data_IF_837532229892
#
_entry.id   IF_837532229892
#
_cell.length_a   1.000
_cell.length_b   1.000
_cell.length_c   1.000
_cell.angle_alpha   90.00
_cell.angle_beta   90.00
_cell.angle_gamma   90.00
#
_symmetry.space_group_name_H-M   'P 1'
#
loop_
_entity.id
_entity.type
_entity.pdbx_description
1 polymer ?
#
# COMPACT_ATOMS: atom_id res chain seq x y z
N UNK A 1 -28.26 -3.87 -12.45
CA UNK A 1 -27.73 -3.57 -11.23
C UNK A 1 -26.31 -2.89 -10.91
N UNK A 2 -25.77 -2.31 -10.76
CA UNK A 2 -24.21 -2.15 -10.53
C UNK A 2 -23.53 -3.24 -9.51
N UNK A 3 -22.88 -3.49 -9.57
CA UNK A 3 -22.16 -4.71 -8.78
C UNK A 3 -20.56 -3.97 -8.26
N UNK A 4 -20.34 -2.84 -8.53
CA UNK A 4 -18.91 -2.27 -8.11
C UNK A 4 -19.34 -0.61 -8.51
N UNK A 5 -18.91 0.16 -7.59
CA UNK A 5 -18.80 1.65 -7.33
C UNK A 5 -17.34 1.94 -8.72
N UNK A 6 -17.40 3.25 -9.28
CA UNK A 6 -15.88 3.34 -10.07
C UNK A 6 -16.24 5.13 -9.40
N UNK A 7 -14.94 5.17 -8.89
CA UNK A 7 -14.27 6.40 -8.55
C UNK A 7 -13.00 7.02 -9.05
N UNK A 8 -12.93 8.42 -9.62
CA UNK A 8 -11.68 8.67 -9.86
C UNK A 8 -11.04 8.44 -8.96
N UNK A 9 -9.35 8.07 -8.88
CA UNK A 9 -8.17 8.42 -7.85
C UNK A 9 -7.25 8.36 -8.51
N UNK A 10 -6.11 8.83 -7.76
CA UNK A 10 -4.75 8.94 -8.06
C UNK A 10 -4.38 7.80 -8.66
N UNK A 11 -2.91 8.07 -9.80
CA UNK A 11 -2.46 6.43 -9.84
C UNK A 11 -1.59 6.02 -8.90
N UNK A 12 -0.71 6.52 -7.74
CA UNK A 12 -0.60 6.08 -6.51
C UNK A 12 -1.27 5.38 -5.69
N UNK A 13 -2.86 5.23 -5.59
CA UNK A 13 -3.56 5.06 -4.83
C UNK A 13 -4.05 3.71 -5.18
N UNK A 14 -4.06 3.89 -6.54
CA UNK A 14 -4.42 2.50 -7.48
C UNK A 14 -3.18 0.95 -7.14
N UNK A 15 -2.07 1.97 -7.38
CA UNK A 15 -0.67 0.90 -7.36
C UNK A 15 -0.66 0.34 -5.94
N UNK A 16 -0.78 1.30 -5.04
CA UNK A 16 -0.86 0.73 -3.63
C UNK A 16 -1.90 -0.11 -3.47
N UNK A 17 -2.93 -0.28 -4.44
CA UNK A 17 -3.96 -1.11 -4.18
C UNK A 17 -3.47 -2.46 -4.46
N UNK A 18 -2.96 -2.74 -6.31
CA UNK A 18 -2.62 -3.58 -6.72
C UNK A 18 -1.25 -4.14 -5.88
N UNK A 19 -0.57 -3.79 -5.46
CA UNK A 19 0.88 -4.21 -4.82
C UNK A 19 0.13 -4.60 -3.49
N UNK A 20 -0.69 -4.14 -2.64
CA UNK A 20 -0.96 -4.42 -1.47
C UNK A 20 -1.81 -6.53 -1.96
N UNK A 21 -2.71 -6.42 -2.78
CA UNK A 21 -3.44 -7.55 -3.79
C UNK A 21 -2.57 -8.70 -4.06
N UNK A 22 -1.64 -8.12 -4.44
CA UNK A 22 -0.41 -9.06 -4.94
C UNK A 22 0.16 -9.81 -3.55
N UNK A 23 0.55 -9.16 -2.54
CA UNK A 23 0.83 -9.22 -1.33
C UNK A 23 -0.41 -10.24 -0.78
N UNK A 24 -1.39 -9.97 -0.53
CA UNK A 24 -2.53 -10.54 -0.32
C UNK A 24 -2.47 -12.33 -1.24
N UNK A 25 -2.03 -12.03 -2.57
CA UNK A 25 -1.95 -13.53 -2.95
C UNK A 25 -1.16 -14.69 -3.03
N UNK A 26 0.06 -13.54 -2.37
CA UNK A 26 1.05 -14.48 -2.44
C UNK A 26 1.26 -15.30 -0.71
N UNK A 27 0.39 -14.60 0.19
CA UNK A 27 0.55 -14.88 1.43
C UNK A 27 -0.64 -15.10 2.16
N UNK A 28 -1.81 -14.89 1.20
CA UNK A 28 -3.40 -15.87 1.81
C UNK A 28 -3.20 -17.06 1.54
N UNK A 29 -3.63 -18.05 2.29
CA UNK A 29 -3.68 -19.43 1.91
C UNK A 29 -5.20 -20.01 2.07
N UNK A 30 -6.22 -19.43 2.10
CA UNK A 30 -7.70 -19.37 2.60
C UNK A 30 -8.06 -19.58 1.14
N UNK A 31 -8.51 -20.66 0.63
CA UNK A 31 -9.06 -20.01 -0.89
C UNK A 31 -10.33 -19.63 -1.14
N UNK A 32 -11.23 -19.60 -0.30
CA UNK A 32 -12.09 -18.35 -0.62
C UNK A 32 -11.69 -16.52 -0.92
N UNK A 33 -11.06 -16.95 0.21
CA UNK A 33 -10.38 -15.32 0.69
C UNK A 33 -9.16 -14.85 -1.06
N UNK A 34 -8.23 -16.03 -1.32
CA UNK A 34 -7.56 -16.23 -2.51
C UNK A 34 -8.63 -15.57 -3.60
N UNK A 35 -9.86 -16.26 -3.92
CA UNK A 35 -10.62 -16.06 -5.33
C UNK A 35 -11.03 -14.95 -5.15
N UNK A 36 -11.49 -13.98 -3.91
CA UNK A 36 -11.83 -12.59 -4.18
C UNK A 36 -10.63 -11.70 -4.18
N UNK A 37 -9.23 -11.98 -3.89
CA UNK A 37 -8.21 -11.26 -3.74
C UNK A 37 -7.85 -10.76 -5.57
N UNK A 38 -7.59 -12.63 -6.05
CA UNK A 38 -7.73 -12.57 -7.16
C UNK A 38 -8.43 -11.84 -8.61
N UNK A 39 -9.79 -12.31 -8.40
CA UNK A 39 -11.07 -11.42 -9.30
C UNK A 39 -10.65 -9.76 -8.72
N UNK A 40 -10.40 -9.09 -7.75
CA UNK A 40 -9.75 -7.78 -7.62
C UNK A 40 -8.35 -7.43 -8.34
N UNK A 41 -7.69 -8.07 -8.32
CA UNK A 41 -6.28 -7.98 -8.64
C UNK A 41 -6.38 -7.99 -10.03
N UNK A 42 -6.97 -8.93 -10.43
CA UNK A 42 -6.81 -9.32 -12.03
C UNK A 42 -7.89 -8.18 -12.67
N UNK A 43 -8.87 -7.35 -11.92
CA UNK A 43 -9.60 -6.16 -12.38
C UNK A 43 -8.84 -4.96 -12.10
N UNK A 44 -8.10 -4.35 -11.15
CA UNK A 44 -7.66 -3.58 -11.16
C UNK A 44 -6.25 -3.39 -12.18
N UNK A 45 -5.62 -4.58 -12.21
CA UNK A 45 -4.11 -4.84 -13.19
C UNK A 45 -4.72 -4.48 -14.63
N UNK A 46 -5.62 -4.89 -15.20
CA UNK A 46 -6.15 -4.79 -15.63
C UNK A 46 -6.56 -3.12 -16.49
N UNK A 47 -7.34 -2.18 -15.42
CA UNK A 47 -6.94 -1.07 -15.85
C UNK A 47 -6.08 -0.47 -15.33
N UNK A 48 -4.98 -0.58 -14.85
CA UNK A 48 -3.42 -0.41 -14.57
C UNK A 48 -3.29 0.04 -16.02
N UNK A 49 -3.12 -1.08 -16.25
CA UNK A 49 -2.16 -1.52 -17.36
C UNK A 49 -2.62 -0.49 -19.02
N UNK A 50 -3.95 -0.34 -18.70
CA UNK A 50 -4.31 0.49 -19.96
C UNK A 50 -4.11 2.10 -19.50
N UNK A 51 -4.32 2.33 -18.29
CA UNK A 51 -3.88 3.71 -17.93
C UNK A 51 -2.66 3.96 -17.87
N UNK A 52 -1.92 2.82 -17.94
CA UNK A 52 0.02 3.22 -17.90
C UNK A 52 0.48 3.22 -18.99
N UNK A 53 0.21 2.08 -20.11
CA UNK A 53 0.49 2.07 -21.38
C UNK A 53 1.69 2.04 -21.43
N UNK A 54 2.75 2.52 -22.90
CA UNK A 54 3.95 2.73 -22.23
C UNK A 54 4.62 3.39 -21.55
N UNK A 55 3.97 4.15 -20.47
CA UNK A 55 4.57 4.87 -18.93
C UNK A 55 4.89 3.81 -18.15
N UNK A 56 4.56 2.27 -18.20
CA UNK A 56 4.78 1.77 -17.03
C UNK A 56 6.14 1.27 -16.78
N UNK A 57 6.87 1.47 -17.54
CA UNK A 57 9.16 1.04 -17.80
C UNK A 57 9.39 2.37 -16.71
N UNK A 58 8.41 3.34 -16.75
CA UNK A 58 8.86 4.42 -15.78
C UNK A 58 9.22 4.35 -14.42
N UNK A 59 7.70 4.11 -14.33
CA UNK A 59 7.99 3.80 -12.33
C UNK A 59 8.15 1.99 -12.08
N UNK A 60 8.51 1.39 -12.78
CA UNK A 60 8.63 0.21 -12.44
C UNK A 60 9.42 0.24 -11.21
N UNK A 61 10.89 0.99 -10.96
CA UNK A 61 11.39 0.82 -10.01
C UNK A 61 10.75 1.39 -8.34
N UNK A 62 9.69 2.33 -8.91
CA UNK A 62 9.12 2.96 -7.95
C UNK A 62 7.90 1.58 -7.26
N UNK A 63 7.13 0.89 -8.37
CA UNK A 63 6.04 -0.37 -8.22
C UNK A 63 6.74 -1.15 -7.34
N UNK A 64 8.46 -1.97 -7.19
CA UNK A 64 8.98 -2.03 -6.57
C UNK A 64 9.01 -1.67 -5.28
N UNK A 65 9.01 -0.94 -4.95
CA UNK A 65 10.11 0.13 -3.86
C UNK A 65 8.30 0.43 -2.92
N UNK A 66 7.30 0.41 -3.48
CA UNK A 66 5.54 0.25 -3.05
C UNK A 66 5.78 -0.88 -2.69
N UNK A 67 5.69 -1.94 -3.53
CA UNK A 67 5.36 -3.14 -2.70
C UNK A 67 6.45 -3.58 -1.77
N UNK A 68 7.97 -3.09 -1.70
CA UNK A 68 8.39 -3.57 -0.39
C UNK A 68 8.04 -2.98 0.94
N UNK A 69 7.71 -1.83 1.15
CA UNK A 69 7.33 -1.13 1.97
C UNK A 69 6.01 -1.96 2.23
N UNK A 70 4.94 -2.27 1.81
CA UNK A 70 3.99 -2.42 2.17
C UNK A 70 3.72 -4.43 2.33
N UNK A 71 4.75 -4.69 2.03
CA UNK A 71 5.59 -5.90 2.45
C UNK A 71 6.15 -6.19 4.03
N UNK A 72 6.92 -4.74 4.08
CA UNK A 72 7.27 -4.00 5.36
C UNK A 72 5.82 -4.10 6.97
N UNK A 73 5.43 -3.24 5.97
CA UNK A 73 3.86 -3.12 7.37
C UNK A 73 3.23 -4.03 6.94
N UNK A 74 3.56 -5.28 6.10
CA UNK A 74 1.98 -6.64 6.68
C UNK A 74 3.33 -7.39 7.52
N UNK A 75 4.47 -7.17 7.64
CA UNK A 75 5.01 -8.22 8.83
C UNK A 75 4.98 -7.14 10.20
N UNK A 76 4.70 -5.74 10.15
CA UNK A 76 5.20 -5.00 11.09
C UNK A 76 3.10 -5.04 12.16
N UNK A 77 2.28 -5.38 10.60
CA UNK A 77 0.79 -5.32 11.13
C UNK A 77 0.54 -7.03 11.93
N UNK A 78 1.34 -7.91 11.78
CA UNK A 78 1.40 -9.07 11.69
C UNK A 78 1.76 -9.13 13.72
N UNK A 79 3.44 -8.56 13.67
CA UNK A 79 4.16 -8.56 14.76
C UNK A 79 3.47 -7.56 16.00
N UNK A 80 3.02 -6.51 15.74
CA UNK A 80 2.06 -6.02 16.50
C UNK A 80 1.31 -6.39 16.88
N UNK A 81 0.11 -7.18 16.14
CA UNK A 81 -0.71 -7.61 16.67
C UNK A 81 -0.46 -9.18 17.94
N UNK A 82 0.32 -9.92 17.55
CA UNK A 82 1.24 -10.81 18.02
C UNK A 82 1.18 -10.24 19.65
N UNK A 83 1.86 -9.05 19.72
CA UNK A 83 2.28 -8.66 20.70
C UNK A 83 0.76 -8.20 21.88
N UNK A 84 -0.25 -7.44 20.49
CA UNK A 84 -1.73 -7.46 21.36
C UNK A 84 -1.66 -8.45 21.95
N UNK A 85 -1.97 -9.67 21.15
CA UNK A 85 -2.53 -11.00 21.75
C UNK A 85 -1.67 -11.86 23.04
N UNK A 86 -0.45 -11.20 23.27
CA UNK A 86 0.49 -11.66 24.54
C UNK A 86 0.09 -10.44 25.60
N UNK A 87 -0.24 -9.36 25.38
CA UNK A 87 -0.69 -8.35 26.03
C UNK A 87 0.68 -8.12 26.94
N UNK A 88 1.14 -7.84 25.98
CA UNK A 88 3.15 -7.29 26.23
C UNK A 88 2.86 -5.87 25.35
N UNK A 89 3.30 -5.04 26.02
CA UNK A 89 3.07 -3.52 25.65
C UNK A 89 4.55 -3.33 26.24
N UNK A 90 5.31 -3.47 25.92
CA UNK A 90 6.74 -3.64 26.44
C UNK A 90 7.39 -2.98 25.19
N UNK A 91 8.70 -2.86 25.68
CA UNK A 91 9.91 -2.13 24.03
C UNK A 91 9.70 -2.46 22.53
N UNK A 92 9.32 -3.89 22.66
CA UNK A 92 8.89 -4.49 21.01
C UNK A 92 7.78 -4.01 20.66
N UNK A 93 6.73 -3.40 21.55
CA UNK A 93 5.53 -3.51 20.85
C UNK A 93 5.54 -1.71 20.40
N UNK A 94 6.27 -1.27 21.40
CA UNK A 94 6.80 0.70 20.99
C UNK A 94 7.39 0.92 19.97
N UNK A 95 8.56 0.18 19.52
CA UNK A 95 9.19 0.47 18.74
C UNK A 95 8.40 -0.25 17.04
N UNK A 96 7.55 -1.09 17.30
CA UNK A 96 6.29 -1.56 16.60
C UNK A 96 5.71 -0.95 15.57
N UNK A 97 4.86 -0.13 17.07
CA UNK A 97 4.00 1.06 16.83
C UNK A 97 4.60 2.30 16.08
N UNK A 98 6.17 2.28 16.64
CA UNK A 98 6.49 3.44 15.53
C UNK A 98 6.79 3.19 14.52
N UNK A 99 6.95 2.05 13.88
CA UNK A 99 7.29 1.24 13.15
C UNK A 99 6.31 1.64 11.77
N UNK A 100 5.10 1.42 12.39
CA UNK A 100 3.75 1.78 11.68
C UNK A 100 3.80 3.25 10.80
N UNK A 101 3.62 3.90 11.59
CA UNK A 101 3.83 5.31 10.99
C UNK A 101 5.08 5.73 10.45
N UNK A 102 6.56 5.29 10.65
CA UNK A 102 7.52 5.73 10.23
C UNK A 102 7.59 5.17 8.79
N UNK A 103 7.13 4.33 8.59
CA UNK A 103 6.69 3.25 7.58
C UNK A 103 5.71 3.89 6.23
N UNK A 104 4.33 4.18 6.96
CA UNK A 104 3.42 4.63 6.64
C UNK A 104 3.71 5.80 5.40
N UNK A 105 4.62 6.82 6.30
CA UNK A 105 5.04 8.11 5.74
C UNK A 105 5.96 8.05 4.35
N UNK A 106 6.74 6.63 4.49
CA UNK A 106 7.52 6.18 3.09
C UNK A 106 6.50 5.60 1.93
N UNK A 107 5.67 4.73 2.51
CA UNK A 107 4.34 4.55 1.67
C UNK A 107 4.07 5.88 0.84
N UNK A 108 3.26 6.55 1.87
CA UNK A 108 2.99 7.84 1.27
C UNK A 108 3.76 8.52 0.22
N UNK A 109 5.15 8.63 0.47
CA UNK A 109 6.22 9.45 -0.55
C UNK A 109 5.88 8.99 -1.47
N UNK A 110 6.61 7.35 -1.77
CA UNK A 110 6.68 7.20 -2.95
C UNK A 110 4.82 6.95 -3.69
N UNK A 111 4.36 6.88 -3.30
CA UNK A 111 2.73 7.14 -4.01
C UNK A 111 2.90 8.28 -5.03
N UNK A 112 3.45 9.46 -3.82
CA UNK A 112 3.18 10.51 -4.50
C UNK A 112 4.40 10.97 -5.30
N UNK A 113 5.40 9.99 -5.45
CA UNK A 113 6.51 9.91 -6.68
C UNK A 113 5.88 9.44 -8.02
N UNK A 114 4.80 8.58 -7.57
CA UNK A 114 4.22 7.74 -8.66
C UNK A 114 3.09 8.59 -9.52
N UNK A 115 2.43 9.80 -9.09
CA UNK A 115 1.39 10.35 -9.60
C UNK A 115 2.03 11.36 -10.18
N UNK A 116 3.25 12.16 -8.97
CA UNK A 116 4.04 12.84 -9.75
C UNK A 116 4.64 12.64 -11.10
N UNK A 117 5.30 11.12 -11.45
CA UNK A 117 5.76 10.73 -12.29
C UNK A 117 5.03 10.45 -13.56
N UNK A 118 3.51 10.35 -13.52
CA UNK A 118 2.83 9.98 -14.05
C UNK A 118 1.87 10.76 -14.11
N UNK A 119 1.79 12.07 -13.89
CA UNK A 119 1.17 13.10 -14.01
C UNK A 119 -1.14 12.91 -13.68
N UNK A 120 -0.33 12.76 -12.89
CA UNK A 120 -1.99 12.44 -11.70
C UNK A 120 -3.00 13.23 -11.40
N UNK A 121 -3.36 13.54 -11.54
CA UNK A 121 -4.69 14.83 -11.88
C UNK A 121 -4.82 15.03 -9.83
N UNK A 122 -4.79 13.65 -8.91
CA UNK A 122 -4.95 13.61 -7.83
C UNK A 122 -3.96 13.44 -7.32
N UNK A 123 -3.54 14.04 -5.59
CA UNK A 123 -2.48 13.87 -5.61
C UNK A 123 -2.40 14.09 -3.91
N UNK A 124 -2.58 13.13 -3.55
CA UNK A 124 -3.20 12.60 -1.48
C UNK A 124 -1.96 13.54 -0.55
N UNK A 125 -2.70 14.10 0.02
CA UNK A 125 -2.10 15.17 0.92
C UNK A 125 -2.56 14.96 2.52
N UNK A 126 -1.06 14.75 3.22
CA UNK A 126 -1.42 14.83 4.77
C UNK A 126 -0.70 15.81 5.09
N UNK A 127 -1.28 16.23 6.83
CA UNK A 127 -0.84 16.95 7.42
C UNK A 127 -0.71 16.54 8.70
N UNK A 128 -0.55 15.80 9.33
CA UNK A 128 -0.02 15.25 10.38
C UNK A 128 1.02 15.98 10.98
N UNK A 129 1.64 16.05 12.32
CA UNK A 129 2.07 16.48 13.30
C UNK A 129 3.49 16.32 12.87
N UNK A 130 4.23 16.78 12.17
CA UNK A 130 5.33 16.74 11.72
C UNK A 130 6.63 16.22 12.89
N UNK A 131 6.89 14.57 13.46
CA UNK A 131 7.73 14.24 14.38
C UNK A 131 9.02 14.15 14.12
N UNK A 132 9.59 14.42 12.58
CA UNK A 132 10.77 14.68 12.38
C UNK A 132 11.60 16.10 12.76
N UNK A 133 10.52 17.25 12.57
CA UNK A 133 10.97 18.72 13.12
C UNK A 133 11.61 18.57 14.79
N UNK A 134 12.58 19.20 14.69
CA UNK A 134 13.58 20.19 16.15
C UNK A 134 13.11 20.96 16.58
N UNK A 135 12.23 21.34 17.43
CA UNK A 135 12.35 22.73 18.35
C UNK A 135 13.14 22.97 18.66
#
# INVERSE_FOLDING_TARGET
>A
MADVIKVPVSFGEVLDKITILEIKSERIKDEAKLRNVRLELDELSATWDEAVRDKAAEIADLRKQLKAVNEELWVIEDDIRDQEAAQDFGPRFIELARAVYVTNDKRAAIKKEVNLALGSRFVEEKSYQDYTARK
#
